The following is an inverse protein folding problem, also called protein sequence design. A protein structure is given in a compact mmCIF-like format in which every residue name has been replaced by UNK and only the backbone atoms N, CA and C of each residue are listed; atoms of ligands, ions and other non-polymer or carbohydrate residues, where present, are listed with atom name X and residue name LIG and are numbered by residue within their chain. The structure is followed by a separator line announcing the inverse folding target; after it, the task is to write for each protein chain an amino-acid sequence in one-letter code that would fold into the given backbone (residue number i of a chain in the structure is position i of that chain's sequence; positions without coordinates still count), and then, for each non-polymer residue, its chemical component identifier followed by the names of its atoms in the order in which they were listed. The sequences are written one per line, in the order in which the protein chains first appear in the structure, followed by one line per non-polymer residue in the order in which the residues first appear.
data_IF_514000342076
#
_entry.id   IF_514000342076
#
_cell.length_a   1.000
_cell.length_b   1.000
_cell.length_c   1.000
_cell.angle_alpha   90.00
_cell.angle_beta   90.00
_cell.angle_gamma   90.00
#
_symmetry.space_group_name_H-M   'P 1'
#
loop_
_entity.id
_entity.type
_entity.pdbx_description
1 polymer ?
#
# COMPACT_ATOMS: atom_id res chain seq x y z
N UNK A 1 -2.21 12.84 46.75
CA UNK A 1 -2.52 13.56 45.70
C UNK A 1 -2.80 11.79 44.41
N UNK A 2 -4.21 12.41 44.10
CA UNK A 2 -4.43 11.89 43.07
C UNK A 2 -4.03 12.24 41.61
N UNK A 3 -2.91 11.58 40.96
CA UNK A 3 -2.34 12.09 39.60
C UNK A 3 -3.74 12.66 39.09
N UNK A 4 -3.97 13.86 38.40
CA UNK A 4 -5.19 14.45 37.27
C UNK A 4 -4.48 13.16 36.21
N UNK A 5 -6.07 12.58 35.26
CA UNK A 5 -6.30 11.85 34.24
C UNK A 5 -5.78 12.49 33.03
N UNK A 6 -4.80 11.87 31.99
CA UNK A 6 -4.40 12.88 30.69
C UNK A 6 -5.66 13.31 30.08
N UNK A 7 -4.84 14.25 29.38
CA UNK A 7 -6.37 14.81 28.45
C UNK A 7 -6.75 14.14 27.20
N UNK A 8 -5.69 13.05 26.82
CA UNK A 8 -6.19 12.21 26.15
C UNK A 8 -6.93 11.22 26.26
N UNK A 9 -7.43 10.57 27.86
CA UNK A 9 -8.38 9.95 28.33
C UNK A 9 -9.65 10.70 28.66
N UNK A 10 -10.11 12.39 28.56
CA UNK A 10 -10.46 13.04 28.66
C UNK A 10 -11.62 13.58 27.04
N UNK A 11 -10.69 13.16 26.13
CA UNK A 11 -11.29 13.10 24.73
C UNK A 11 -11.65 12.02 23.91
N UNK A 12 -11.81 10.83 25.03
CA UNK A 12 -12.77 9.63 24.01
C UNK A 12 -13.97 9.86 24.31
N UNK A 13 -14.26 9.99 23.00
CA UNK A 13 -16.00 9.23 22.73
C UNK A 13 -16.34 8.39 23.42
N UNK A 14 -17.60 8.87 24.29
CA UNK A 14 -18.03 7.51 24.84
C UNK A 14 -19.06 7.21 23.86
N UNK A 15 -18.37 5.84 23.15
CA UNK A 15 -18.76 4.40 22.53
C UNK A 15 -20.20 4.32 22.87
N UNK A 16 -21.17 5.02 21.47
CA UNK A 16 -22.51 4.73 21.76
C UNK A 16 -23.05 3.17 21.49
N UNK A 17 -24.48 2.93 22.19
CA UNK A 17 -24.84 1.19 21.86
C UNK A 17 -24.85 1.25 20.41
N UNK A 18 -25.41 2.28 19.79
CA UNK A 18 -25.46 2.43 18.36
C UNK A 18 -24.08 1.98 17.12
N UNK A 19 -23.43 2.42 17.66
CA UNK A 19 -21.50 1.97 17.28
C UNK A 19 -21.31 1.05 17.52
N UNK A 20 -21.74 0.15 18.75
CA UNK A 20 -21.31 -1.02 19.10
C UNK A 20 -22.51 -2.15 18.21
N UNK A 21 -23.29 -2.30 18.03
CA UNK A 21 -24.31 -2.65 17.34
C UNK A 21 -24.07 -2.51 15.19
N UNK A 22 -24.02 -1.50 15.29
CA UNK A 22 -23.31 -1.58 14.09
C UNK A 22 -21.89 -2.29 13.56
N UNK A 23 -20.83 -1.86 14.69
CA UNK A 23 -20.01 -3.20 14.64
C UNK A 23 -19.66 -4.79 14.71
N UNK A 24 -20.89 -4.83 15.48
CA UNK A 24 -21.43 -6.00 15.72
C UNK A 24 -21.80 -7.00 14.35
N UNK A 25 -22.73 -5.99 13.76
CA UNK A 25 -23.48 -6.57 12.45
C UNK A 25 -22.18 -6.87 11.35
N UNK A 26 -21.48 -5.80 11.16
CA UNK A 26 -20.18 -5.53 10.18
C UNK A 26 -19.39 -7.41 10.67
N UNK A 27 -19.31 -7.43 11.92
CA UNK A 27 -18.38 -8.72 12.33
C UNK A 27 -19.46 -9.86 12.40
N UNK A 28 -20.45 -10.05 12.33
CA UNK A 28 -20.96 -11.01 12.00
C UNK A 28 -21.62 -11.66 10.83
N UNK A 29 -21.25 -11.01 9.97
CA UNK A 29 -21.54 -11.16 8.47
C UNK A 29 -19.93 -12.03 7.77
N UNK A 30 -19.22 -11.91 8.77
CA UNK A 30 -17.84 -12.19 8.12
C UNK A 30 -18.17 -14.11 8.68
N UNK A 31 -18.30 -15.11 7.76
CA UNK A 31 -17.97 -16.34 8.45
C UNK A 31 -16.64 -16.50 8.69
N UNK A 32 -16.27 -17.01 10.20
CA UNK A 32 -15.16 -17.43 10.60
C UNK A 32 -14.73 -18.50 9.80
N UNK A 33 -13.52 -18.27 9.04
CA UNK A 33 -12.08 -19.10 8.40
C UNK A 33 -12.81 -18.55 6.50
N UNK A 34 -12.95 -17.81 6.12
CA UNK A 34 -12.72 -17.31 4.92
C UNK A 34 -11.67 -17.47 4.63
N UNK A 35 -11.09 -17.86 3.92
CA UNK A 35 -9.20 -17.75 3.27
C UNK A 35 -9.25 -16.26 3.24
N UNK A 36 -8.25 -15.90 4.01
CA UNK A 36 -7.36 -14.15 4.06
C UNK A 36 -7.34 -14.47 2.62
N UNK A 37 -7.89 -12.96 2.13
CA UNK A 37 -7.58 -12.57 0.53
C UNK A 37 -5.84 -12.39 0.78
N UNK A 38 -4.91 -12.94 -0.20
CA UNK A 38 -3.46 -13.22 0.28
C UNK A 38 -3.30 -11.70 -0.06
N UNK A 39 -3.01 -11.09 1.79
CA UNK A 39 -2.21 -10.24 1.71
C UNK A 39 -1.55 -9.25 0.33
N UNK A 40 -1.88 -8.30 -0.16
CA UNK A 40 -0.84 -7.65 -1.16
C UNK A 40 0.50 -7.98 -1.24
N UNK A 41 1.34 -8.19 -1.36
CA UNK A 41 2.89 -8.32 -1.29
C UNK A 41 3.55 -6.77 -0.43
N UNK A 42 3.70 -6.82 0.76
CA UNK A 42 4.20 -5.32 1.27
C UNK A 42 5.41 -4.51 0.30
N UNK A 43 5.48 -3.59 -1.00
CA UNK A 43 6.13 -3.15 -1.12
C UNK A 43 7.35 -2.09 -0.53
N UNK A 44 8.61 -2.99 -0.32
CA UNK A 44 9.60 -1.81 0.10
C UNK A 44 10.19 -1.28 -0.69
N UNK A 45 10.21 0.09 -0.02
CA UNK A 45 11.24 1.35 -0.39
C UNK A 45 12.51 0.41 -0.58
N UNK A 46 13.08 0.68 -1.83
CA UNK A 46 14.75 0.38 -2.10
C UNK A 46 15.37 1.80 -2.86
N UNK A 47 16.49 1.86 -2.20
CA UNK A 47 17.46 2.77 -3.25
C UNK A 47 18.27 2.69 -3.96
N UNK A 48 18.69 2.58 -4.79
CA UNK A 48 19.45 1.96 -5.83
C UNK A 48 19.97 3.09 -6.99
N UNK A 49 21.26 2.46 -7.42
CA UNK A 49 22.14 3.66 -7.73
C UNK A 49 22.10 2.99 -9.08
N UNK A 50 21.63 4.15 -10.46
CA UNK A 50 21.70 3.78 -11.72
C UNK A 50 22.35 4.44 -12.58
N UNK A 51 23.00 4.30 -12.93
CA UNK A 51 23.68 4.99 -14.63
C UNK A 51 22.85 6.78 -14.90
N UNK A 52 23.30 7.61 -14.98
CA UNK A 52 22.88 9.10 -15.57
C UNK A 52 21.91 8.74 -16.76
N UNK A 53 22.76 8.20 -17.79
CA UNK A 53 22.03 7.92 -19.09
C UNK A 53 20.84 7.00 -19.07
N UNK A 54 21.12 6.14 -18.10
CA UNK A 54 19.60 5.33 -18.14
C UNK A 54 18.74 5.39 -17.08
N UNK A 55 18.83 6.12 -16.15
CA UNK A 55 17.81 7.17 -15.13
C UNK A 55 16.84 7.97 -16.32
N UNK A 56 17.67 9.19 -16.94
CA UNK A 56 17.16 10.00 -18.07
C UNK A 56 16.49 8.86 -18.79
N UNK A 57 16.93 7.78 -19.73
CA UNK A 57 15.75 7.20 -20.44
C UNK A 57 14.87 6.52 -19.56
N UNK A 58 14.85 5.98 -18.65
CA UNK A 58 13.36 5.76 -18.07
C UNK A 58 12.30 6.15 -17.45
N UNK A 59 13.28 7.73 -17.27
CA UNK A 59 12.11 8.81 -16.94
C UNK A 59 11.51 9.66 -18.29
N UNK A 60 12.11 9.12 -19.23
CA UNK A 60 11.54 10.19 -20.49
C UNK A 60 10.55 9.16 -21.05
N UNK A 61 10.78 7.35 -20.86
CA UNK A 61 10.26 6.81 -21.14
C UNK A 61 8.96 6.63 -20.13
N UNK A 62 9.07 6.71 -18.68
CA UNK A 62 7.88 7.13 -17.88
C UNK A 62 6.58 8.10 -18.46
N UNK A 63 7.46 9.50 -19.01
CA UNK A 63 6.72 10.54 -19.41
C UNK A 63 5.82 10.46 -20.64
N UNK A 64 6.57 10.03 -21.72
CA UNK A 64 5.96 9.47 -22.91
C UNK A 64 4.63 8.52 -22.31
N UNK A 65 4.84 7.22 -21.86
CA UNK A 65 4.14 6.48 -21.45
C UNK A 65 2.53 7.42 -20.87
N UNK A 66 3.34 7.80 -19.70
CA UNK A 66 2.14 9.17 -19.07
C UNK A 66 1.07 9.82 -20.22
N UNK A 67 2.06 10.05 -21.08
CA UNK A 67 0.91 11.22 -22.42
C UNK A 67 0.09 10.16 -23.59
N UNK A 68 0.96 9.13 -23.42
CA UNK A 68 0.36 8.31 -24.40
C UNK A 68 -0.84 6.83 -23.73
N UNK A 69 -1.20 7.49 -22.56
CA UNK A 69 -1.92 6.59 -21.30
C UNK A 69 -1.79 5.20 -21.19
N UNK A 70 -0.53 5.32 -22.18
CA UNK A 70 -0.16 3.28 -21.71
C UNK A 70 0.73 3.42 -20.41
N UNK A 71 0.63 2.07 -19.91
CA UNK A 71 1.05 1.46 -18.87
C UNK A 71 2.17 0.64 -19.00
N UNK A 72 3.56 0.75 -18.42
CA UNK A 72 3.78 1.59 -17.03
C UNK A 72 4.20 3.11 -17.32
N UNK A 73 3.67 3.86 -16.26
CA UNK A 73 3.34 5.31 -16.07
C UNK A 73 4.49 5.89 -15.28
N UNK A 74 5.35 4.94 -13.86
CA UNK A 74 6.07 5.30 -12.93
C UNK A 74 7.66 4.70 -13.37
N UNK A 75 8.54 5.22 -13.12
CA UNK A 75 9.85 4.38 -13.05
C UNK A 75 10.28 3.41 -11.76
N UNK A 76 9.43 3.53 -10.83
CA UNK A 76 9.41 2.15 -10.02
C UNK A 76 8.48 1.28 -10.97
N UNK A 77 7.05 1.42 -11.58
CA UNK A 77 6.75 0.16 -12.31
C UNK A 77 7.41 0.05 -13.42
N UNK A 78 8.22 0.96 -14.14
CA UNK A 78 8.94 0.23 -15.30
C UNK A 78 10.07 -0.51 -14.74
N UNK A 79 10.62 -0.44 -13.88
CA UNK A 79 12.01 -1.21 -12.84
C UNK A 79 10.96 -2.55 -12.65
N UNK A 80 10.06 -2.66 -12.01
CA UNK A 80 9.35 -3.58 -11.52
C UNK A 80 9.05 -4.51 -12.63
N UNK A 81 8.66 -4.19 -13.58
CA UNK A 81 8.22 -5.03 -14.88
C UNK A 81 10.08 -5.45 -15.78
N UNK A 82 10.81 -4.81 -15.81
CA UNK A 82 11.71 -5.58 -15.84
C UNK A 82 12.84 -6.28 -14.92
N UNK A 83 12.66 -6.51 -13.66
CA UNK A 83 13.31 -7.12 -13.36
C UNK A 83 12.27 -8.41 -12.78
N UNK A 84 11.21 -8.72 -13.29
CA UNK A 84 10.46 -9.61 -13.11
C UNK A 84 10.86 -9.84 -14.55
N UNK A 85 10.62 -9.47 -15.51
CA UNK A 85 10.79 -10.20 -16.98
C UNK A 85 12.34 -10.73 -16.90
N UNK A 86 13.11 -10.67 -16.05
CA UNK A 86 14.75 -10.67 -16.10
C UNK A 86 14.90 -11.92 -15.10
N UNK A 87 14.05 -11.77 -13.53
CA UNK A 87 14.36 -13.51 -13.02
C UNK A 87 13.36 -14.19 -13.86
N UNK A 88 12.19 -13.89 -14.56
CA UNK A 88 11.38 -15.60 -15.45
C UNK A 88 12.72 -16.04 -16.15
N UNK A 89 13.36 -15.20 -16.76
CA UNK A 89 14.43 -15.52 -17.58
C UNK A 89 15.72 -16.79 -17.00
N UNK A 90 15.82 -16.31 -15.79
CA UNK A 90 16.43 -17.29 -14.47
C UNK A 90 16.04 -18.57 -14.23
N UNK A 91 14.69 -18.60 -14.57
CA UNK A 91 13.78 -19.43 -13.77
C UNK A 91 13.29 -20.75 -14.84
#
# INVERSE_FOLDING_TARGET
MVKKPSQQALNRAAVTVEQAEALAQRLADKPYGAPEKPEPEKQCRTTISLGESMLVTIEDLALRNKRNGKDPKNVSAIVRVALEQYLKTLT
#
